data_IF_250477669002
#
_entry.id   IF_250477669002
#
_cell.length_a   1.000
_cell.length_b   1.000
_cell.length_c   1.000
_cell.angle_alpha   90.00
_cell.angle_beta   90.00
_cell.angle_gamma   90.00
#
_symmetry.space_group_name_H-M   'P 1'
#
loop_
_entity.id
_entity.type
_entity.pdbx_description
1 polymer ?
#
# COMPACT_ATOMS: atom_id res chain seq x y z
N UNK A 1 10.02 -12.87 41.29
CA UNK A 1 9.14 -13.07 40.24
C UNK A 1 9.12 -12.16 38.88
N UNK A 2 9.23 -12.54 37.69
CA UNK A 2 9.32 -12.69 36.78
C UNK A 2 8.34 -11.97 35.91
N UNK A 3 8.50 -10.50 35.99
CA UNK A 3 7.40 -9.50 35.08
C UNK A 3 7.65 -10.23 33.78
N UNK A 4 6.45 -10.38 33.57
CA UNK A 4 5.44 -10.58 32.06
C UNK A 4 5.95 -9.72 31.63
N UNK A 5 6.42 -9.35 30.60
CA UNK A 5 6.89 -8.64 30.01
C UNK A 5 5.10 -8.50 29.17
N UNK A 6 4.91 -7.53 28.60
CA UNK A 6 3.64 -7.37 27.36
C UNK A 6 4.45 -7.48 26.44
N UNK A 7 3.89 -8.48 25.83
CA UNK A 7 4.42 -8.36 24.52
C UNK A 7 3.51 -6.91 23.82
N UNK A 8 4.25 -5.51 23.58
CA UNK A 8 3.87 -4.58 22.74
C UNK A 8 2.73 -4.95 21.15
N UNK A 9 1.91 -5.11 21.47
CA UNK A 9 1.14 -5.18 20.16
C UNK A 9 1.72 -4.00 19.32
N UNK A 10 1.83 -4.91 17.84
CA UNK A 10 2.24 -4.00 16.97
C UNK A 10 1.33 -2.86 16.66
N UNK A 11 2.21 -1.89 16.13
CA UNK A 11 1.39 -0.73 15.65
C UNK A 11 1.49 -0.29 14.48
N UNK A 12 0.04 0.07 13.47
CA UNK A 12 -0.03 -0.08 12.38
C UNK A 12 1.34 1.36 12.15
N UNK A 13 1.79 1.07 10.60
CA UNK A 13 2.62 2.54 10.31
C UNK A 13 1.51 2.42 8.65
N UNK A 14 1.53 4.09 8.26
CA UNK A 14 1.56 4.64 7.23
C UNK A 14 2.47 5.80 6.24
N UNK A 15 2.61 4.75 5.16
CA UNK A 15 3.08 5.43 4.21
C UNK A 15 2.52 5.76 3.03
N UNK A 16 2.84 7.32 2.78
CA UNK A 16 2.26 7.81 1.61
C UNK A 16 3.31 7.66 0.40
N UNK A 17 3.54 7.56 -0.65
CA UNK A 17 4.27 7.88 -1.70
C UNK A 17 3.89 9.41 -2.78
N UNK A 18 4.98 9.85 -3.07
CA UNK A 18 4.48 10.54 -4.19
C UNK A 18 5.98 12.04 -3.94
N UNK A 19 6.59 12.31 -5.11
CA UNK A 19 7.61 13.54 -4.85
C UNK A 19 6.42 14.45 -4.44
N UNK A 20 6.16 14.82 -5.09
CA UNK A 20 4.61 16.28 -4.51
C UNK A 20 4.67 16.55 -3.08
N UNK A 21 4.67 15.39 -2.42
CA UNK A 21 4.48 15.10 -0.75
C UNK A 21 5.71 15.46 -0.18
N UNK A 22 6.08 14.40 -0.86
CA UNK A 22 8.10 15.19 -0.05
C UNK A 22 8.39 16.71 -0.20
N UNK A 23 8.34 17.29 -1.62
CA UNK A 23 8.69 18.10 -1.71
C UNK A 23 7.29 19.76 -1.34
N UNK A 24 6.62 19.02 -0.89
CA UNK A 24 5.40 20.17 0.03
C UNK A 24 4.64 20.71 -1.08
N UNK A 25 4.90 20.34 -2.15
CA UNK A 25 3.98 20.89 -3.80
C UNK A 25 2.24 20.30 -3.31
N UNK A 26 1.96 19.42 -2.52
CA UNK A 26 0.56 18.94 -2.46
C UNK A 26 0.45 18.72 -0.90
N UNK A 27 -0.54 18.98 -0.25
CA UNK A 27 -0.85 19.00 0.90
C UNK A 27 -1.57 16.47 1.34
N UNK A 28 -0.95 16.18 1.95
CA UNK A 28 -1.25 14.74 2.57
C UNK A 28 -2.68 14.55 3.01
N UNK A 29 -3.42 14.59 2.24
CA UNK A 29 -4.83 14.09 3.05
C UNK A 29 -4.62 13.05 3.41
N UNK A 30 -4.23 11.72 2.48
CA UNK A 30 -4.41 10.46 2.58
C UNK A 30 -3.83 10.09 4.07
N UNK A 31 -2.81 10.40 4.09
CA UNK A 31 -2.13 9.82 5.47
C UNK A 31 -2.77 10.83 6.71
N UNK A 32 -2.98 12.09 6.67
CA UNK A 32 -4.15 11.99 8.36
C UNK A 32 -5.53 11.29 7.83
N UNK A 33 -6.11 11.28 6.56
CA UNK A 33 -7.06 10.65 7.04
C UNK A 33 -6.95 8.80 7.37
N UNK A 34 -5.69 7.91 7.06
CA UNK A 34 -5.54 6.90 7.40
C UNK A 34 -5.08 6.76 9.02
N UNK A 35 -4.46 8.02 9.29
CA UNK A 35 -4.23 7.92 10.72
C UNK A 35 -5.51 7.80 11.68
N UNK A 36 -6.42 9.49 11.20
CA UNK A 36 -7.84 9.56 12.00
C UNK A 36 -8.53 7.78 11.85
N UNK A 37 -8.35 7.02 11.11
CA UNK A 37 -9.21 5.74 10.53
C UNK A 37 -8.80 4.78 11.59
N UNK A 38 -7.57 4.89 11.58
CA UNK A 38 -7.09 3.49 12.14
C UNK A 38 -7.01 3.81 13.76
N UNK A 39 -7.05 5.19 14.46
CA UNK A 39 -7.39 5.41 15.62
C UNK A 39 -8.51 5.71 16.17
N UNK A 40 -10.08 5.44 15.14
CA UNK A 40 -11.25 5.28 15.42
C UNK A 40 -11.39 3.68 15.34
N UNK A 41 -10.80 2.97 14.46
CA UNK A 41 -11.52 1.69 13.69
C UNK A 41 -10.51 0.48 14.31
N UNK A 42 -9.34 0.78 14.51
CA UNK A 42 -8.06 -0.50 15.27
C UNK A 42 -7.41 -0.12 15.94
N UNK A 43 -6.20 0.73 15.94
CA UNK A 43 -5.25 1.24 16.32
C UNK A 43 -4.53 2.54 16.06
N UNK A 44 -4.02 3.39 17.16
CA UNK A 44 -3.25 4.51 16.77
C UNK A 44 -2.14 3.95 15.94
N UNK A 45 -2.05 4.87 14.63
CA UNK A 45 -0.89 4.63 13.67
C UNK A 45 0.76 4.83 14.71
N UNK A 46 1.57 3.81 15.00
CA UNK A 46 2.79 4.32 15.43
C UNK A 46 3.77 5.45 14.64
N UNK A 47 3.68 5.28 13.54
CA UNK A 47 4.43 5.98 12.48
C UNK A 47 3.87 6.39 11.32
N UNK A 48 4.01 7.68 10.59
CA UNK A 48 3.55 8.31 9.37
C UNK A 48 4.57 8.40 8.77
N UNK A 49 5.38 8.15 7.42
CA UNK A 49 6.20 8.29 6.49
C UNK A 49 5.46 8.98 4.93
N UNK A 50 6.35 10.31 4.41
CA UNK A 50 6.21 10.57 3.13
C UNK A 50 7.19 9.97 2.64
N UNK A 51 7.33 9.45 1.35
CA UNK A 51 8.12 8.61 0.49
C UNK A 51 8.58 9.36 -0.83
N UNK A 52 9.25 9.54 -1.51
CA UNK A 52 9.49 9.60 -3.32
C UNK A 52 9.34 8.74 -3.97
N UNK A 53 9.14 9.20 -5.23
CA UNK A 53 8.67 8.00 -6.00
C UNK A 53 10.24 7.06 -6.44
N UNK A 54 10.86 6.69 -5.65
CA UNK A 54 12.59 6.23 -5.56
C UNK A 54 11.69 4.99 -5.14
N UNK A 55 12.07 3.82 -5.88
CA UNK A 55 11.98 2.64 -5.37
C UNK A 55 12.97 2.06 -4.63
N UNK A 56 14.30 2.36 -4.56
CA UNK A 56 15.29 1.58 -3.54
C UNK A 56 14.91 2.24 -2.09
N UNK A 57 14.25 3.49 -1.98
CA UNK A 57 13.90 4.45 -1.07
C UNK A 57 12.63 3.58 -0.40
N UNK A 58 11.76 3.69 -0.77
CA UNK A 58 10.64 2.69 -0.56
C UNK A 58 10.89 1.74 0.09
N UNK A 59 11.70 0.60 -0.82
CA UNK A 59 11.76 -0.63 -0.31
C UNK A 59 12.73 -0.57 0.93
N UNK A 60 13.80 0.23 1.02
CA UNK A 60 14.62 0.28 2.58
C UNK A 60 13.57 0.74 3.61
N UNK A 61 12.64 1.33 3.33
CA UNK A 61 11.41 2.00 4.35
C UNK A 61 10.91 0.97 4.84
N UNK A 62 9.93 0.07 3.66
CA UNK A 62 8.98 -0.94 4.08
C UNK A 62 9.85 -1.88 4.60
N UNK A 63 11.38 -2.28 4.45
CA UNK A 63 11.98 -3.48 4.83
C UNK A 63 11.90 -3.05 6.61
N UNK A 64 12.29 -1.93 6.65
CA UNK A 64 12.52 -0.93 7.90
C UNK A 64 11.59 -1.35 9.04
N UNK A 65 10.33 -1.11 8.34
CA UNK A 65 9.01 -0.70 8.78
C UNK A 65 8.15 -2.04 9.50
N UNK A 66 8.70 -3.09 8.59
CA UNK A 66 8.23 -5.21 8.93
C UNK A 66 9.66 -5.11 10.04
N UNK A 67 10.45 -4.79 10.03
CA UNK A 67 11.88 -5.50 11.05
C UNK A 67 11.80 -4.93 12.32
N UNK A 68 11.22 -3.84 12.75
CA UNK A 68 10.62 -2.61 13.48
C UNK A 68 9.01 -3.40 14.17
N UNK A 69 8.36 -4.69 13.44
CA UNK A 69 7.42 -4.90 13.67
C UNK A 69 6.31 -4.08 13.85
N UNK A 70 6.09 -3.13 12.88
CA UNK A 70 4.83 -2.42 12.10
C UNK A 70 4.01 -3.87 11.42
N UNK A 71 2.71 -3.19 12.13
CA UNK A 71 1.68 -4.17 11.16
C UNK A 71 -0.16 -3.43 11.57
N UNK A 72 -1.27 -3.57 10.47
CA UNK A 72 -0.23 -3.10 9.33
C UNK A 72 0.41 -2.00 8.86
N UNK A 73 0.72 -2.33 7.57
CA UNK A 73 2.13 -1.33 6.76
C UNK A 73 1.18 -0.80 5.51
N UNK A 74 0.19 -0.04 5.28
CA UNK A 74 -0.69 0.89 4.43
C UNK A 74 0.39 2.06 3.74
N UNK A 75 0.36 1.36 2.65
CA UNK A 75 0.95 2.36 1.17
C UNK A 75 0.02 2.62 0.82
N UNK A 76 -0.35 4.26 0.84
CA UNK A 76 -1.11 4.64 -0.12
C UNK A 76 -0.80 5.68 -1.77
N UNK A 77 -0.47 5.53 -2.62
CA UNK A 77 -0.05 6.21 -3.97
C UNK A 77 0.93 5.17 -4.44
N UNK A 78 1.58 6.17 -5.60
CA UNK A 78 2.59 5.06 -6.67
C UNK A 78 2.05 3.54 -6.94
N UNK A 79 1.11 3.14 -7.36
CA UNK A 79 0.77 2.17 -7.61
C UNK A 79 -0.31 1.92 -8.97
N UNK A 80 0.00 3.00 -9.85
CA UNK A 80 -0.86 3.27 -11.19
C UNK A 80 0.39 2.48 -11.82
N UNK A 81 0.27 2.92 -13.10
CA UNK A 81 0.86 1.99 -14.79
C UNK A 81 1.89 2.93 -15.04
N UNK A 82 2.02 4.15 -15.07
CA UNK A 82 3.39 5.30 -15.33
C UNK A 82 4.76 4.93 -14.72
N UNK A 83 5.58 5.67 -15.12
CA UNK A 83 6.98 4.81 -15.03
C UNK A 83 7.43 6.01 -13.38
N UNK A 84 6.95 6.92 -13.05
CA UNK A 84 6.44 7.58 -11.71
C UNK A 84 6.11 6.47 -10.71
N UNK A 85 5.06 5.78 -11.18
CA UNK A 85 4.50 4.90 -9.99
C UNK A 85 5.41 3.71 -9.66
N UNK A 86 6.30 4.00 -8.67
CA UNK A 86 7.23 3.15 -7.80
C UNK A 86 7.40 2.43 -6.71
N UNK A 87 6.17 2.33 -5.75
CA UNK A 87 5.44 1.60 -5.04
C UNK A 87 5.60 -0.42 -5.48
N UNK A 88 5.07 -0.32 -6.56
CA UNK A 88 4.63 -1.56 -7.12
C UNK A 88 6.19 -2.33 -6.59
N UNK A 89 7.31 -1.84 -7.79
CA UNK A 89 8.25 -2.16 -7.84
C UNK A 89 9.27 -2.38 -5.82
N UNK A 90 9.40 -1.10 -5.43
CA UNK A 90 9.34 -1.10 -3.98
C UNK A 90 8.92 -1.78 -2.93
N UNK A 91 7.44 -2.46 -3.17
CA UNK A 91 7.22 -3.47 -2.44
C UNK A 91 7.77 -4.94 -2.70
N UNK A 92 8.14 -5.20 -4.43
CA UNK A 92 8.54 -6.66 -4.92
C UNK A 92 10.25 -6.40 -4.29
N UNK A 93 10.61 -5.34 -4.31
CA UNK A 93 11.89 -5.28 -3.46
C UNK A 93 12.38 -5.52 -1.98
N UNK A 94 11.18 -4.92 -1.16
CA UNK A 94 11.37 -5.12 -0.02
C UNK A 94 11.22 -6.02 0.47
N UNK A 95 10.38 -7.36 -0.13
CA UNK A 95 9.64 -8.38 0.11
C UNK A 95 10.75 -9.81 -0.34
N UNK A 96 11.41 -9.16 -1.48
CA UNK A 96 12.38 -10.47 -2.15
C UNK A 96 11.74 -11.24 -3.30
N UNK A 97 10.71 -10.51 -3.95
CA UNK A 97 9.94 -11.35 -4.84
C UNK A 97 9.64 -10.54 -6.31
N UNK A 98 10.01 -11.28 -7.16
CA UNK A 98 9.94 -10.57 -8.95
C UNK A 98 8.40 -9.81 -8.53
N UNK A 99 8.23 -9.04 -10.03
CA UNK A 99 7.31 -7.95 -10.09
C UNK A 99 6.90 -9.33 -11.13
N UNK A 100 5.41 -9.62 -11.45
CA UNK A 100 5.00 -10.91 -12.41
C UNK A 100 3.72 -10.11 -12.68
N UNK A 101 3.23 -10.46 -14.04
CA UNK A 101 1.69 -10.10 -14.16
C UNK A 101 0.65 -11.39 -13.47
N UNK A 102 0.46 -10.17 -12.79
CA UNK A 102 -0.49 -10.97 -11.53
C UNK A 102 -2.30 -11.63 -12.71
N UNK A 103 -2.32 -12.98 -12.81
CA UNK A 103 -3.62 -13.33 -13.77
C UNK A 103 -4.83 -12.24 -13.89
N UNK A 104 -5.26 -12.68 -12.48
CA UNK A 104 -6.84 -12.14 -12.12
C UNK A 104 -6.76 -10.56 -12.02
N UNK A 105 -5.99 -9.47 -11.93
CA UNK A 105 -5.24 -7.94 -12.53
C UNK A 105 -5.69 -7.94 -13.64
N UNK A 106 -4.46 -8.62 -14.18
CA UNK A 106 -4.93 -8.30 -16.18
C UNK A 106 -6.43 -8.80 -16.80
N UNK A 107 -7.15 -9.88 -15.91
CA UNK A 107 -8.57 -10.11 -16.45
C UNK A 107 -9.38 -9.24 -16.33
N UNK A 108 -8.96 -8.38 -14.82
CA UNK A 108 -9.73 -7.12 -14.58
C UNK A 108 -9.89 -5.64 -15.47
N UNK A 109 -8.49 -5.47 -15.28
CA UNK A 109 -8.13 -4.53 -16.03
C UNK A 109 -8.20 -4.66 -17.79
N UNK A 110 -8.10 -5.71 -18.34
CA UNK A 110 -8.27 -6.39 -19.72
C UNK A 110 -10.24 -6.17 -19.85
N UNK A 111 -10.78 -6.52 -18.97
CA UNK A 111 -12.39 -6.26 -19.12
C UNK A 111 -12.46 -5.25 -18.88
N UNK A 112 -12.13 -4.00 -17.92
CA UNK A 112 -12.63 -2.88 -17.74
C UNK A 112 -11.91 -1.84 -19.03
N UNK A 113 -10.72 -1.78 -19.53
CA UNK A 113 -10.58 -1.29 -20.73
C UNK A 113 -10.96 -1.71 -22.09
N UNK A 114 -12.02 -2.68 -22.53
CA UNK A 114 -12.12 -3.63 -23.68
C UNK A 114 -11.52 -2.15 -24.60
N UNK A 115 -10.44 -2.88 -25.81
CA UNK A 115 -10.26 -1.96 -26.69
C UNK A 115 -9.52 -0.38 -26.28
N UNK A 116 -9.35 -0.39 -24.99
CA UNK A 116 -8.38 0.65 -24.77
C UNK A 116 -7.57 0.68 -24.15
N UNK A 117 -6.84 -0.76 -23.73
CA UNK A 117 -5.67 -1.10 -22.84
C UNK A 117 -4.49 -0.61 -23.60
N UNK A 118 -3.35 0.23 -22.91
CA UNK A 118 -2.46 0.68 -23.34
C UNK A 118 -1.39 0.20 -22.49
N UNK A 119 -0.04 0.60 -22.99
CA UNK A 119 1.14 0.06 -21.92
C UNK A 119 0.99 0.32 -20.21
N UNK A 120 0.45 1.96 -20.03
CA UNK A 120 0.68 1.78 -18.55
C UNK A 120 -0.97 1.54 -18.21
N UNK A 121 -1.77 1.05 -18.87
CA UNK A 121 -2.76 0.22 -18.15
C UNK A 121 -2.30 -1.26 -17.75
N UNK A 122 -1.29 -2.10 -18.69
CA UNK A 122 -1.00 -3.35 -18.68
C UNK A 122 -0.50 -3.07 -17.52
N UNK A 123 0.41 -2.38 -17.34
CA UNK A 123 1.74 -2.32 -16.31
C UNK A 123 1.09 -2.11 -14.71
N UNK A 124 -0.16 -2.15 -14.32
CA UNK A 124 -0.73 -2.34 -13.28
C UNK A 124 -1.21 -3.13 -12.72
N UNK A 125 -0.87 -4.42 -13.90
CA UNK A 125 -1.26 -5.69 -13.93
C UNK A 125 0.14 -6.22 -13.24
N UNK A 126 0.99 -5.45 -13.44
CA UNK A 126 3.00 -6.22 -12.98
C UNK A 126 2.86 -5.94 -11.52
N UNK A 127 2.41 -6.84 -10.88
CA UNK A 127 2.47 -6.83 -9.42
C UNK A 127 3.39 -7.55 -8.60
N UNK A 128 3.51 -7.58 -7.18
CA UNK A 128 4.75 -8.43 -5.97
C UNK A 128 4.05 -9.73 -6.63
N UNK A 129 5.09 -11.07 -6.89
CA UNK A 129 5.01 -12.26 -6.98
C UNK A 129 4.01 -12.93 -5.67
N UNK A 130 2.83 -13.79 -5.71
CA UNK A 130 2.08 -14.83 -4.77
C UNK A 130 1.54 -13.21 -4.19
N UNK A 131 1.36 -12.03 -4.43
CA UNK A 131 0.28 -11.37 -3.84
C UNK A 131 -1.24 -11.50 -3.84
N UNK A 132 -1.91 -11.10 -3.06
CA UNK A 132 -3.68 -10.88 -3.05
C UNK A 132 -4.33 -9.54 -3.04
N UNK A 133 -5.01 -9.58 -4.05
CA UNK A 133 -5.59 -8.11 -4.61
C UNK A 133 -6.57 -7.68 -3.61
N UNK A 134 -6.73 -6.26 -3.65
CA UNK A 134 -7.82 -5.35 -2.93
C UNK A 134 -8.38 -5.25 -4.05
N UNK A 135 -10.00 -5.33 -3.81
CA UNK A 135 -11.09 -5.35 -5.08
C UNK A 135 -11.12 -3.29 -4.68
N UNK A 136 -11.15 -2.82 -5.70
CA UNK A 136 -11.24 -1.48 -5.99
C UNK A 136 -12.63 -1.44 -7.01
N UNK A 137 -13.69 -1.13 -6.90
CA UNK A 137 -15.13 -0.75 -7.48
C UNK A 137 -14.27 0.55 -8.66
N UNK A 138 -13.63 1.10 -8.93
CA UNK A 138 -13.61 2.83 -9.05
C UNK A 138 -12.08 2.44 -10.35
N UNK A 139 -11.44 1.36 -10.18
CA UNK A 139 -10.21 1.16 -10.86
C UNK A 139 -9.27 0.11 -10.84
N UNK A 140 -8.25 -0.08 -11.13
CA UNK A 140 -7.30 -1.07 -11.15
C UNK A 140 -7.63 -1.56 -9.37
N UNK A 141 -7.31 -2.57 -8.85
CA UNK A 141 -7.16 -3.35 -7.35
C UNK A 141 -5.66 -2.68 -7.25
N UNK A 142 -5.96 -2.56 -5.68
CA UNK A 142 -4.71 -2.48 -4.63
C UNK A 142 -4.29 -3.61 -4.56
N UNK A 143 -3.42 -3.81 -3.56
CA UNK A 143 -2.71 -5.59 -3.64
C UNK A 143 -2.11 -5.63 -1.82
N UNK A 144 -2.31 -6.78 -1.07
CA UNK A 144 -1.21 -6.64 -0.13
C UNK A 144 -0.64 -8.13 -0.13
N UNK A 145 0.50 -7.77 0.61
CA UNK A 145 1.35 -8.76 0.58
C UNK A 145 2.20 -8.92 1.70
N UNK A 146 3.13 -9.93 2.87
CA UNK A 146 3.90 -9.42 3.68
C UNK A 146 3.76 -8.72 5.19
N UNK A 147 2.16 -8.39 5.21
CA UNK A 147 2.30 -7.14 6.16
C UNK A 147 1.57 -6.02 5.54
N UNK A 148 2.30 -5.87 4.12
CA UNK A 148 1.91 -4.29 3.59
C UNK A 148 0.65 -4.46 2.48
N UNK A 149 -0.36 -3.44 2.74
CA UNK A 149 -1.31 -3.34 2.06
C UNK A 149 -1.22 -1.76 1.58
N UNK A 150 -1.28 -2.04 0.02
CA UNK A 150 -1.16 -1.07 -1.06
C UNK A 150 -2.25 -0.76 -1.62
N UNK A 151 -2.69 0.60 -1.35
CA UNK A 151 -3.49 1.76 -1.98
C UNK A 151 -3.36 2.69 -3.03
N UNK A 152 -4.36 2.76 -4.00
CA UNK A 152 -4.16 4.24 -5.27
C UNK A 152 -3.86 5.43 -4.06
N UNK A 153 -3.25 6.19 -4.76
CA UNK A 153 -3.04 7.78 -4.31
C UNK A 153 -4.68 8.42 -4.43
N UNK A 154 -5.49 7.96 -5.09
CA UNK A 154 -6.66 8.86 -4.38
C UNK A 154 -7.66 8.73 -3.89
N UNK A 155 -7.89 9.56 -2.62
CA UNK A 155 -8.75 9.77 -1.60
C UNK A 155 -9.77 8.49 -2.21
N UNK A 156 -10.42 9.09 -2.82
CA UNK A 156 -11.95 8.09 -2.78
C UNK A 156 -11.85 6.73 -3.30
N UNK A 157 -10.80 6.52 -3.93
CA UNK A 157 -10.82 4.86 -4.07
C UNK A 157 -9.97 4.25 -2.54
N UNK A 158 -9.44 4.96 -2.10
CA UNK A 158 -8.75 4.76 -0.78
C UNK A 158 -9.84 4.40 0.41
N UNK A 159 -10.55 5.97 0.50
CA UNK A 159 -11.30 5.94 1.74
C UNK A 159 -12.19 4.56 1.04
N UNK A 160 -13.21 4.23 0.05
CA UNK A 160 -13.52 2.87 -0.09
C UNK A 160 -13.03 1.69 0.02
N UNK A 161 -11.74 1.45 -0.33
CA UNK A 161 -11.12 -0.43 0.07
C UNK A 161 -10.36 -0.16 1.71
N UNK A 162 -9.80 0.55 1.97
CA UNK A 162 -9.55 0.36 3.45
C UNK A 162 -10.40 -0.06 4.46
N UNK A 163 -11.65 0.22 4.55
CA UNK A 163 -12.62 0.09 5.62
C UNK A 163 -13.07 -1.91 5.29
N UNK A 164 -12.70 -2.42 4.13
CA UNK A 164 -12.84 -3.78 4.00
C UNK A 164 -12.01 -4.59 4.42
N UNK A 165 -10.27 -3.73 4.48
CA UNK A 165 -9.29 -4.51 5.30
C UNK A 165 -9.09 -4.61 6.36
N UNK A 166 -10.61 -3.72 7.20
CA UNK A 166 -10.50 -4.14 8.53
C UNK A 166 -10.09 -5.12 9.30
N UNK A 167 -10.90 -6.63 8.73
CA UNK A 167 -10.54 -7.85 9.48
C UNK A 167 -9.04 -8.45 9.33
N UNK A 168 -8.55 -8.08 8.23
CA UNK A 168 -7.06 -8.84 7.82
C UNK A 168 -6.19 -8.08 8.74
N UNK A 169 -6.46 -7.04 10.27
CA UNK A 169 -4.89 -6.55 10.62
C UNK A 169 -5.45 -7.36 12.24
N UNK A 170 -6.18 -8.03 12.36
CA UNK A 170 -6.64 -8.50 13.48
C UNK A 170 -7.50 -7.63 14.61
N UNK A 171 -7.45 -8.34 15.80
CA UNK A 171 -8.42 -7.69 16.96
C UNK A 171 -7.56 -6.64 17.30
N UNK A 172 -8.48 -5.44 18.01
CA UNK A 172 -8.29 -3.94 18.18
C UNK A 172 -7.43 -4.30 19.60
#
# INVERSE_FOLDING_TARGET
MKTKRTEKRPLPAVVTVGDELVLGESGNANSRWIAEWLKHHFRPAGIQLSLPDDIAIIAQWLKELLNRNHFPVLVAGGIGGTHDDCTRAGIAEALDVPLTRHPECWEILSERYRGKLNENRSNMAMLPEGCSLIENPYGAPGFKMGGIFAFPGFPNMLQGMLPKMRDNFGPK
#
